data_IF_493395935628
#
_entry.id   IF_493395935628
#
_cell.length_a   1.000
_cell.length_b   1.000
_cell.length_c   1.000
_cell.angle_alpha   90.00
_cell.angle_beta   90.00
_cell.angle_gamma   90.00
#
_symmetry.space_group_name_H-M   'P 1'
#
loop_
_entity.id
_entity.type
_entity.pdbx_description
1 polymer ?
#
# COMPACT_ATOMS: atom_id res chain seq x y z
N UNK A 1 2.59 8.54 -0.89
CA UNK A 1 2.05 7.43 -0.83
C UNK A 1 0.66 7.45 -0.36
N UNK A 2 0.88 7.40 0.99
CA UNK A 2 -0.77 7.55 1.82
C UNK A 2 -1.89 8.18 1.19
N UNK A 3 -1.34 9.29 0.97
CA UNK A 3 -2.20 10.48 0.69
C UNK A 3 -2.96 9.77 -0.99
N UNK A 4 -2.24 9.71 -1.85
CA UNK A 4 -2.39 8.88 -3.21
C UNK A 4 -3.60 7.04 -2.97
N UNK A 5 -3.27 6.33 -1.85
CA UNK A 5 -3.69 5.32 -1.83
C UNK A 5 -4.98 5.75 -1.38
N UNK A 6 -5.20 6.57 -0.38
CA UNK A 6 -6.57 7.27 0.06
C UNK A 6 -7.50 7.91 -1.18
N UNK A 7 -7.43 8.75 -1.93
CA UNK A 7 -7.31 9.34 -2.74
C UNK A 7 -7.94 8.30 -3.54
N UNK A 8 -7.40 7.40 -4.24
CA UNK A 8 -7.82 6.26 -5.06
C UNK A 8 -8.98 5.51 -4.74
N UNK A 9 -8.65 5.03 -3.24
CA UNK A 9 -9.94 4.39 -2.37
C UNK A 9 -10.90 5.17 -2.31
N UNK A 10 -11.04 6.53 -2.38
CA UNK A 10 -12.05 7.76 -2.11
C UNK A 10 -12.87 7.92 -3.76
N UNK A 11 -12.07 7.52 -4.75
CA UNK A 11 -12.13 7.55 -5.59
C UNK A 11 -13.29 6.41 -6.00
N UNK A 12 -13.01 5.00 -6.16
CA UNK A 12 -13.34 4.05 -6.00
C UNK A 12 -14.75 4.37 -5.23
N UNK A 13 -14.72 4.64 -4.03
CA UNK A 13 -15.79 4.60 -2.75
C UNK A 13 -17.10 5.61 -4.17
N UNK A 14 -16.88 6.39 -4.56
CA UNK A 14 -17.58 7.47 -5.40
C UNK A 14 -18.27 6.81 -6.26
N UNK A 15 -17.03 5.81 -7.36
CA UNK A 15 -17.68 5.11 -8.68
C UNK A 15 -18.26 3.78 -8.18
N UNK A 16 -17.99 3.20 -7.39
CA UNK A 16 -19.03 1.93 -6.87
C UNK A 16 -19.94 2.46 -5.63
N UNK A 17 -20.24 3.22 -5.36
CA UNK A 17 -21.09 3.95 -3.69
C UNK A 17 -22.58 3.12 -4.06
N UNK A 18 -22.74 2.25 -4.68
CA UNK A 18 -24.24 1.47 -5.16
C UNK A 18 -23.34 -0.10 -4.57
N UNK A 19 -22.54 -0.42 -4.47
CA UNK A 19 -22.24 -1.96 -5.19
C UNK A 19 -22.00 -3.08 -4.21
N UNK A 20 -21.69 -2.80 -2.74
CA UNK A 20 -22.08 -3.89 -2.02
C UNK A 20 -21.42 -3.51 -0.58
N UNK A 21 -22.38 -4.21 0.52
CA UNK A 21 -21.66 -3.80 2.06
C UNK A 21 -19.77 -4.50 1.95
N UNK A 22 -19.82 -5.48 1.68
CA UNK A 22 -18.39 -6.09 1.43
C UNK A 22 -17.49 -5.17 0.65
N UNK A 23 -18.00 -3.94 -0.38
CA UNK A 23 -16.39 -2.93 -0.72
C UNK A 23 -16.34 -2.17 0.09
N UNK A 24 -17.22 -1.76 0.70
CA UNK A 24 -17.14 -0.74 1.50
C UNK A 24 -16.24 -1.08 3.14
N UNK A 25 -16.77 -2.59 3.21
CA UNK A 25 -15.61 -2.77 4.49
C UNK A 25 -14.43 -3.12 4.09
N UNK A 26 -13.85 -3.80 2.94
CA UNK A 26 -13.04 -3.84 2.81
C UNK A 26 -12.18 -2.60 2.68
N UNK A 27 -12.59 -2.01 1.72
CA UNK A 27 -12.19 -0.80 1.43
C UNK A 27 -11.52 0.02 3.05
N UNK A 28 -12.35 -0.16 3.73
CA UNK A 28 -12.36 0.35 5.43
C UNK A 28 -11.44 -0.18 5.94
N UNK A 29 -10.83 -1.52 5.63
CA UNK A 29 -9.71 -2.42 6.08
C UNK A 29 -8.54 -2.33 5.35
N UNK A 30 -8.66 -2.16 4.17
CA UNK A 30 -7.03 -1.74 3.12
C UNK A 30 -6.92 -0.55 3.80
N UNK A 31 -7.45 0.79 3.63
CA UNK A 31 -6.87 2.28 4.29
C UNK A 31 -6.62 2.15 5.64
N UNK A 32 -7.28 1.84 6.47
CA UNK A 32 -6.62 1.24 8.25
C UNK A 32 -5.40 0.63 8.29
N UNK A 33 -5.37 -0.39 7.34
CA UNK A 33 -3.68 -1.09 7.42
C UNK A 33 -3.18 -0.12 6.61
N UNK A 34 -3.50 0.61 5.86
CA UNK A 34 -2.29 1.05 5.16
C UNK A 34 -1.74 2.32 6.40
N UNK A 35 -2.78 3.10 6.81
CA UNK A 35 -2.74 4.34 8.13
C UNK A 35 -1.86 3.30 9.18
N UNK A 36 -1.85 2.20 9.75
CA UNK A 36 -1.45 1.77 10.79
C UNK A 36 -0.37 1.18 10.74
N UNK A 37 0.00 0.94 9.38
CA UNK A 37 1.09 0.55 8.64
C UNK A 37 2.13 2.03 8.49
N UNK A 38 1.55 3.00 7.94
CA UNK A 38 2.51 4.19 8.03
C UNK A 38 2.99 4.76 9.34
N UNK A 39 1.99 4.72 10.17
CA UNK A 39 2.39 5.12 11.70
C UNK A 39 3.00 4.23 12.36
N UNK A 40 3.12 3.33 12.42
CA UNK A 40 4.34 2.28 12.89
C UNK A 40 5.81 2.27 12.02
N UNK A 41 5.93 2.60 10.90
CA UNK A 41 6.95 2.97 10.14
C UNK A 41 7.59 4.48 10.26
N UNK A 42 7.07 5.45 10.34
CA UNK A 42 7.12 6.57 10.89
C UNK A 42 8.30 7.01 12.02
N UNK A 43 7.73 6.38 13.16
CA UNK A 43 8.76 6.58 14.28
C UNK A 43 10.21 5.86 13.97
N UNK A 44 9.49 4.52 13.26
CA UNK A 44 11.31 3.76 12.64
C UNK A 44 12.36 4.25 11.69
N UNK A 45 11.39 5.47 10.60
CA UNK A 45 12.12 6.20 9.50
C UNK A 45 12.94 7.43 10.73
N UNK A 46 12.15 8.21 11.45
CA UNK A 46 12.79 9.46 12.07
C UNK A 46 14.07 8.87 12.89
N UNK A 47 13.89 7.66 13.89
CA UNK A 47 14.68 7.19 14.89
C UNK A 47 15.33 6.38 14.11
N UNK A 48 16.47 6.43 13.05
CA UNK A 48 16.45 5.26 12.34
C UNK A 48 18.54 5.29 12.69
N UNK A 49 18.71 6.32 13.50
CA UNK A 49 19.73 6.22 13.66
C UNK A 49 20.38 6.77 15.54
N UNK A 50 21.01 6.18 16.03
CA UNK A 50 21.36 6.57 17.49
C UNK A 50 22.79 7.01 17.55
N UNK A 51 22.63 8.31 17.39
CA UNK A 51 22.57 9.47 17.91
C UNK A 51 21.60 10.04 16.24
N UNK A 52 20.16 10.56 16.87
CA UNK A 52 19.72 10.86 15.24
C UNK A 52 20.58 11.87 14.08
N UNK A 53 21.33 13.18 14.96
CA UNK A 53 22.20 13.77 14.27
C UNK A 53 23.36 13.17 13.31
N UNK A 54 23.56 11.62 13.64
CA UNK A 54 24.47 10.83 12.73
C UNK A 54 24.00 10.21 11.18
N UNK A 55 22.23 11.04 11.32
CA UNK A 55 21.80 10.63 9.48
C UNK A 55 22.59 12.13 8.83
N UNK A 56 23.05 13.04 9.48
CA UNK A 56 23.08 14.28 8.39
C UNK A 56 24.53 14.05 8.57
N UNK A 57 24.94 14.23 9.82
CA UNK A 57 27.01 14.24 9.86
C UNK A 57 27.26 13.15 10.16
N UNK A 58 28.11 12.48 8.81
CA UNK A 58 28.80 11.08 9.07
C UNK A 58 30.06 10.76 9.64
N UNK A 59 30.15 11.52 10.09
CA UNK A 59 31.71 11.66 11.04
C UNK A 59 31.80 11.30 12.48
N UNK A 60 30.35 11.50 12.62
CA UNK A 60 29.55 11.29 14.44
C UNK A 60 29.64 9.64 14.74
N UNK A 61 30.24 9.53 15.51
CA UNK A 61 30.22 7.95 16.30
C UNK A 61 28.38 7.73 16.78
N UNK A 62 28.45 6.62 16.61
CA UNK A 62 26.87 5.90 16.71
C UNK A 62 26.58 4.84 16.05
N UNK A 63 25.42 4.27 16.26
CA UNK A 63 24.89 3.36 15.17
C UNK A 63 23.87 3.77 14.27
N UNK A 64 23.03 3.44 13.50
CA UNK A 64 22.32 3.47 12.37
C UNK A 64 21.72 2.10 12.15
N UNK A 65 20.58 1.90 11.73
CA UNK A 65 19.53 0.55 11.72
C UNK A 65 20.33 0.54 10.50
N UNK A 66 20.22 -1.54 9.79
CA UNK A 66 20.70 -1.29 8.08
C UNK A 66 19.64 -0.60 7.46
N UNK A 67 19.77 -0.06 6.75
CA UNK A 67 19.34 0.72 5.81
C UNK A 67 18.73 0.23 4.20
N UNK A 68 19.30 -0.84 4.40
CA UNK A 68 18.89 -2.16 3.27
C UNK A 68 18.06 -3.13 3.94
N UNK A 69 18.17 -3.54 5.01
CA UNK A 69 17.07 -4.19 5.76
C UNK A 69 15.68 -3.02 6.30
N UNK A 70 16.09 -1.92 6.06
CA UNK A 70 14.70 -0.95 6.50
C UNK A 70 14.08 -0.60 5.59
N UNK A 71 14.67 -0.73 4.25
CA UNK A 71 14.13 0.13 2.23
C UNK A 71 13.46 -1.44 2.05
N UNK A 72 13.82 -2.59 2.51
CA UNK A 72 13.29 -3.87 2.27
C UNK A 72 11.91 -4.28 2.59
N UNK A 73 12.26 -3.83 4.67
CA UNK A 73 10.95 -3.69 5.39
C UNK A 73 9.83 -3.30 5.19
N UNK A 74 10.14 -1.63 4.28
CA UNK A 74 9.07 -0.62 4.04
C UNK A 74 8.34 -1.26 2.51
N UNK A 75 9.33 -1.66 1.88
CA UNK A 75 8.88 -1.77 0.31
C UNK A 75 8.02 -2.78 0.04
N UNK A 76 8.50 -3.85 0.57
CA UNK A 76 7.36 -4.96 0.67
C UNK A 76 5.90 -4.82 1.26
N UNK A 77 5.46 -4.34 1.83
CA UNK A 77 4.31 -4.24 3.01
C UNK A 77 3.36 -3.10 1.55
N UNK A 78 4.23 -1.78 1.27
CA UNK A 78 3.68 -1.19 0.28
C UNK A 78 3.12 -1.54 -0.80
N UNK A 79 4.48 -2.47 -1.29
CA UNK A 79 3.51 -3.36 -2.66
C UNK A 79 2.45 -4.15 -2.40
N UNK A 80 2.93 -4.79 -0.88
CA UNK A 80 1.58 -5.98 -1.17
C UNK A 80 -0.22 -5.12 -0.81
N UNK A 81 0.18 -4.04 -0.46
CA UNK A 81 -1.06 -2.85 -0.31
C UNK A 81 -1.16 -1.94 -1.31
N UNK A 82 -0.33 -1.98 -2.01
CA UNK A 82 -0.72 -1.44 -3.66
C UNK A 82 -1.70 -2.37 -4.26
N UNK A 83 -1.56 -3.91 -3.96
CA UNK A 83 -1.70 -4.76 -4.78
C UNK A 83 -3.05 -5.45 -4.26
N UNK A 84 -3.17 -4.87 -3.03
CA UNK A 84 -4.60 -5.37 -2.39
C UNK A 84 -5.50 -4.08 -2.62
N UNK A 85 -4.87 -2.46 -2.67
CA UNK A 85 -6.17 -1.54 -3.21
C UNK A 85 -6.48 -2.01 -4.45
N UNK A 86 -6.08 -2.27 -5.75
CA UNK A 86 -6.50 -2.85 -7.06
C UNK A 86 -7.40 -4.42 -7.15
N UNK A 87 -6.73 -4.88 -6.07
CA UNK A 87 -7.49 -6.41 -6.33
C UNK A 87 -9.22 -5.93 -5.85
N UNK A 88 -9.18 -4.96 -5.18
CA UNK A 88 -10.01 -4.72 -4.11
C UNK A 88 -11.47 -4.08 -4.94
N UNK A 89 -11.57 -3.61 -6.19
CA UNK A 89 -12.59 -3.38 -7.43
C UNK A 89 -12.65 -4.88 -8.29
N UNK A 90 -11.68 -5.83 -8.39
CA UNK A 90 -11.43 -6.97 -9.24
C UNK A 90 -12.32 -8.07 -8.48
N UNK A 91 -12.72 -8.11 -7.33
CA UNK A 91 -13.26 -9.01 -6.37
C UNK A 91 -14.61 -9.04 -6.65
N UNK A 92 -14.86 -7.78 -6.51
CA UNK A 92 -16.38 -7.17 -6.36
C UNK A 92 -17.26 -7.20 -7.91
N UNK A 93 -15.99 -7.13 -8.89
CA UNK A 93 -16.85 -7.33 -10.22
C UNK A 93 -16.59 -9.06 -10.83
N UNK A 94 -15.92 -9.32 -10.03
CA UNK A 94 -16.27 -11.22 -10.22
C UNK A 94 -17.34 -11.80 -9.16
N UNK A 95 -17.73 -11.27 -8.01
CA UNK A 95 -18.87 -11.79 -7.89
C UNK A 95 -20.14 -11.21 -8.50
N UNK A 96 -20.23 -9.78 -8.99
CA UNK A 96 -21.47 -9.82 -9.97
C UNK A 96 -21.47 -10.36 -11.54
N UNK A 97 -19.83 -10.54 -12.32
CA UNK A 97 -19.74 -11.02 -13.78
C UNK A 97 -19.39 -12.15 -13.59
N UNK A 98 -20.36 -13.63 -14.07
CA UNK A 98 -19.60 -14.54 -13.82
C UNK A 98 -19.01 -14.75 -15.18
N UNK A 99 -18.59 -13.91 -15.60
CA UNK A 99 -17.38 -14.66 -17.27
C UNK A 99 -16.79 -13.58 -17.78
N UNK A 100 -15.34 -13.58 -17.93
CA UNK A 100 -14.34 -13.94 -19.02
C UNK A 100 -13.15 -13.96 -18.38
N UNK A 101 -12.55 -14.40 -19.44
CA UNK A 101 -10.90 -14.72 -18.94
C UNK A 101 -10.16 -13.94 -19.35
N UNK A 102 -10.62 -12.25 -20.53
CA UNK A 102 -9.66 -11.21 -20.79
C UNK A 102 -9.58 -10.70 -19.77
N UNK A 103 -10.69 -10.48 -17.93
CA UNK A 103 -10.28 -9.34 -16.98
C UNK A 103 -9.26 -10.17 -16.28
N UNK A 104 -9.08 -11.61 -16.45
CA UNK A 104 -8.00 -11.94 -15.57
C UNK A 104 -6.62 -11.95 -16.43
N UNK A 105 -6.59 -11.88 -17.63
CA UNK A 105 -5.00 -11.13 -18.34
C UNK A 105 -5.48 -9.73 -17.69
N UNK A 106 -6.32 -8.62 -17.97
CA UNK A 106 -6.29 -7.17 -17.76
C UNK A 106 -5.82 -7.14 -16.07
N UNK A 107 -6.28 -7.75 -15.44
CA UNK A 107 -5.65 -7.68 -14.37
C UNK A 107 -4.06 -7.78 -13.77
N UNK A 108 -3.57 -9.20 -14.76
CA UNK A 108 -2.50 -9.19 -14.84
C UNK A 108 -1.15 -7.95 -15.87
N UNK A 109 -2.35 -7.62 -16.32
CA UNK A 109 -1.12 -6.91 -17.02
C UNK A 109 -1.29 -5.61 -16.07
N UNK A 110 -2.27 -5.15 -15.37
CA UNK A 110 -1.97 -3.94 -14.71
C UNK A 110 -1.42 -3.87 -13.56
N UNK A 111 -0.89 -5.43 -12.80
CA UNK A 111 0.24 -5.85 -12.37
C UNK A 111 1.42 -5.50 -12.54
N UNK A 112 1.64 -5.96 -14.00
CA UNK A 112 3.12 -5.63 -14.60
C UNK A 112 3.19 -4.06 -14.86
N UNK A 113 2.53 -3.67 -15.12
CA UNK A 113 2.76 -1.96 -15.69
C UNK A 113 2.70 -1.10 -14.32
N UNK A 114 1.75 -1.50 -12.90
CA UNK A 114 2.18 -1.02 -11.98
C UNK A 114 3.17 -1.00 -10.92
N UNK A 115 3.85 -2.36 -11.35
CA UNK A 115 5.19 -2.78 -11.07
C UNK A 115 6.59 -2.29 -11.66
N UNK A 116 6.66 -1.69 -12.91
CA UNK A 116 7.51 -1.05 -13.54
C UNK A 116 7.64 0.47 -13.34
#
# INVERSE_FOLDING_TARGET
MLLVKLSILFMYRRIFTDVSHSFRVGSWVCGGVVVAWALAFMPAAIFQCTPISKAWEADKEGHCINLRANFIGVAIPNILTDVAILLLPVRVCWKLLKGSLLYRLSVSGIFLLGAL
#
